data_IF_758167992384
#
_entry.id   IF_758167992384
#
_cell.length_a   1.000
_cell.length_b   1.000
_cell.length_c   1.000
_cell.angle_alpha   90.00
_cell.angle_beta   90.00
_cell.angle_gamma   90.00
#
_symmetry.space_group_name_H-M   'P 1'
#
loop_
_entity.id
_entity.type
_entity.pdbx_description
1 polymer ?
#
# COMPACT_ATOMS: atom_id res chain seq x y z
N UNK A 1 48.07 36.95 -1.99
CA UNK A 1 46.69 36.56 -1.26
C UNK A 1 45.39 36.52 -2.13
N UNK A 2 45.46 37.38 -3.30
CA UNK A 2 44.45 37.72 -4.70
C UNK A 2 44.20 36.19 -5.19
N UNK A 3 45.73 35.44 -5.60
CA UNK A 3 45.29 33.97 -6.24
C UNK A 3 44.41 33.13 -4.97
N UNK A 4 44.46 32.66 -3.79
CA UNK A 4 44.37 31.74 -3.14
C UNK A 4 42.81 32.24 -2.89
N UNK A 5 42.49 33.50 -2.36
CA UNK A 5 40.94 34.24 -2.70
C UNK A 5 39.95 33.80 -3.82
N UNK A 6 40.29 33.44 -5.07
CA UNK A 6 40.22 32.85 -6.33
C UNK A 6 39.73 31.29 -6.56
N UNK A 7 41.24 30.69 -5.96
CA UNK A 7 41.03 29.20 -6.11
C UNK A 7 39.95 28.29 -4.91
N UNK A 8 39.31 29.41 -3.56
CA UNK A 8 38.37 29.08 -2.80
C UNK A 8 36.60 29.41 -3.15
N UNK A 9 36.99 30.42 -4.14
CA UNK A 9 35.80 30.77 -4.85
C UNK A 9 35.17 29.53 -5.83
N UNK A 10 36.44 29.30 -6.17
CA UNK A 10 35.64 28.48 -7.15
C UNK A 10 35.82 26.78 -6.70
N UNK A 11 35.92 26.59 -5.35
CA UNK A 11 35.63 25.14 -4.93
C UNK A 11 34.19 25.16 -4.20
N UNK A 12 33.67 26.43 -3.89
CA UNK A 12 32.36 26.74 -2.98
C UNK A 12 31.25 27.01 -4.50
N UNK A 13 31.42 26.79 -5.78
CA UNK A 13 30.87 26.62 -6.72
C UNK A 13 30.48 24.92 -6.93
N UNK A 14 30.90 24.04 -6.61
CA UNK A 14 31.00 22.76 -6.73
C UNK A 14 30.33 21.56 -5.48
N UNK A 15 29.83 22.59 -4.73
CA UNK A 15 29.44 21.25 -3.82
C UNK A 15 27.43 22.43 -3.45
N UNK A 16 26.95 22.43 -4.68
CA UNK A 16 25.61 22.33 -4.49
C UNK A 16 25.17 20.93 -4.17
N UNK A 17 24.23 20.59 -2.92
CA UNK A 17 23.69 19.55 -3.22
C UNK A 17 22.44 19.04 -4.69
N UNK A 18 23.15 18.17 -5.12
CA UNK A 18 22.16 17.36 -6.47
C UNK A 18 20.97 17.17 -5.55
N UNK A 19 20.01 18.09 -6.54
CA UNK A 19 18.56 18.35 -6.06
C UNK A 19 17.65 16.86 -6.67
N UNK A 20 17.56 15.64 -6.05
CA UNK A 20 16.82 14.66 -6.52
C UNK A 20 16.01 15.31 -7.83
N UNK A 21 16.14 14.46 -9.18
CA UNK A 21 15.51 15.03 -10.20
C UNK A 21 14.40 13.90 -10.35
N UNK A 22 13.63 14.03 -11.17
CA UNK A 22 13.17 12.82 -12.19
C UNK A 22 13.79 12.29 -13.25
N UNK A 23 13.89 11.41 -12.89
CA UNK A 23 14.93 10.67 -13.69
C UNK A 23 13.73 10.13 -15.05
N UNK A 24 13.54 9.93 -16.53
CA UNK A 24 13.47 9.23 -17.51
C UNK A 24 13.46 7.66 -17.82
N UNK A 25 12.85 7.19 -18.55
CA UNK A 25 13.12 5.80 -18.38
C UNK A 25 14.77 5.33 -19.15
N UNK A 26 15.07 5.69 -20.31
CA UNK A 26 16.18 5.62 -20.61
C UNK A 26 17.44 5.84 -19.52
N UNK A 27 17.75 6.95 -18.87
CA UNK A 27 18.22 7.49 -17.39
C UNK A 27 18.29 6.34 -16.43
N UNK A 28 17.36 5.91 -16.23
CA UNK A 28 16.81 4.33 -15.27
C UNK A 28 17.79 3.45 -15.96
N UNK A 29 17.29 3.23 -16.98
CA UNK A 29 18.07 2.26 -17.40
C UNK A 29 19.35 1.89 -17.57
N UNK A 30 19.78 3.51 -18.26
CA UNK A 30 21.09 3.37 -18.32
C UNK A 30 22.02 3.24 -16.87
N UNK A 31 21.16 3.93 -15.58
CA UNK A 31 21.87 3.92 -14.40
C UNK A 31 21.68 2.22 -13.99
N UNK A 32 20.97 1.63 -14.44
CA UNK A 32 20.63 -0.14 -14.15
C UNK A 32 20.06 -0.07 -12.87
N UNK A 33 19.06 0.46 -12.58
CA UNK A 33 18.73 0.83 -11.47
C UNK A 33 17.33 1.19 -11.37
N UNK A 34 16.34 0.67 -10.70
CA UNK A 34 14.87 1.05 -10.23
C UNK A 34 14.20 1.59 -8.77
N UNK A 35 14.49 2.14 -8.73
CA UNK A 35 14.20 3.30 -7.29
C UNK A 35 12.51 2.83 -7.09
N UNK A 36 11.92 2.06 -5.93
CA UNK A 36 10.74 1.55 -5.95
C UNK A 36 10.36 2.21 -4.30
N UNK A 37 9.50 3.10 -4.48
CA UNK A 37 9.23 3.39 -3.23
C UNK A 37 7.86 2.33 -2.51
N UNK A 38 8.17 2.15 -1.35
CA UNK A 38 7.22 1.06 -0.51
C UNK A 38 6.61 1.44 0.95
N UNK A 39 5.68 1.56 1.07
CA UNK A 39 5.28 2.12 2.69
C UNK A 39 6.18 0.64 3.24
N UNK A 40 6.81 1.69 4.35
CA UNK A 40 7.15 1.16 6.05
C UNK A 40 6.78 0.75 6.71
N UNK A 41 6.97 -0.52 7.28
CA UNK A 41 6.11 -1.49 8.27
C UNK A 41 4.71 -1.31 8.06
N UNK A 42 4.54 -1.93 6.87
CA UNK A 42 3.16 -2.29 6.05
C UNK A 42 3.32 -3.58 6.01
N UNK A 43 2.96 -4.27 6.94
CA UNK A 43 2.86 -5.95 6.61
C UNK A 43 1.27 -6.55 6.39
N UNK A 44 1.41 -7.38 5.09
CA UNK A 44 2.09 -8.13 4.78
C UNK A 44 2.86 -7.97 3.67
N UNK A 45 2.52 -6.66 3.27
CA UNK A 45 3.17 -5.89 2.26
C UNK A 45 4.24 -5.23 1.93
N UNK A 46 5.09 -5.02 2.59
CA UNK A 46 5.91 -3.87 2.95
C UNK A 46 6.69 -3.88 4.18
N UNK A 47 7.47 -4.60 4.72
CA UNK A 47 7.94 -4.47 6.41
C UNK A 47 9.25 -5.29 6.50
N UNK A 48 10.47 -4.85 6.86
CA UNK A 48 11.45 -5.45 7.28
C UNK A 48 11.68 -6.68 8.90
N UNK A 49 11.69 -7.49 8.43
CA UNK A 49 12.00 -8.90 9.07
C UNK A 49 14.16 -9.33 9.60
N UNK A 50 14.30 -9.62 10.59
CA UNK A 50 15.57 -9.67 10.39
C UNK A 50 16.64 -9.01 9.51
N UNK A 51 16.05 -7.56 9.53
CA UNK A 51 16.90 -6.73 9.06
C UNK A 51 16.81 -6.67 7.11
N UNK A 52 16.05 -7.66 6.76
CA UNK A 52 15.82 -8.10 5.06
C UNK A 52 14.37 -7.32 4.99
N UNK A 53 14.46 -6.88 3.64
CA UNK A 53 12.79 -6.24 3.05
C UNK A 53 12.33 -7.25 2.75
N UNK A 54 11.21 -7.53 3.27
CA UNK A 54 9.98 -8.79 2.54
C UNK A 54 8.50 -7.97 2.56
N UNK A 55 7.76 -9.14 2.40
CA UNK A 55 6.06 -8.36 1.75
C UNK A 55 5.79 -8.82 -0.04
N UNK A 56 4.79 -8.79 0.11
CA UNK A 56 4.23 -8.74 -1.27
C UNK A 56 4.93 -7.73 -2.63
N UNK A 57 4.46 -7.09 -1.63
CA UNK A 57 4.82 -5.28 -2.92
C UNK A 57 6.81 -5.39 -3.03
N UNK A 58 7.18 -5.86 -1.95
CA UNK A 58 9.02 -5.94 -2.06
C UNK A 58 9.18 -7.08 -3.31
N UNK A 59 8.47 -8.04 -3.49
CA UNK A 59 9.00 -9.60 -3.86
C UNK A 59 8.30 -8.88 -5.37
N UNK A 60 7.20 -8.26 -5.47
CA UNK A 60 6.67 -7.85 -6.52
C UNK A 60 7.43 -7.03 -7.64
N UNK A 61 8.18 -5.50 -6.31
CA UNK A 61 9.24 -4.74 -7.09
C UNK A 61 10.41 -5.28 -7.53
N UNK A 62 10.63 -6.61 -6.81
CA UNK A 62 12.04 -7.45 -7.00
C UNK A 62 11.77 -8.27 -8.57
N UNK A 63 10.74 -8.50 -8.34
CA UNK A 63 10.36 -9.69 -9.91
C UNK A 63 10.16 -8.43 -11.31
N UNK A 64 9.48 -7.38 -10.70
CA UNK A 64 9.69 -5.99 -11.77
C UNK A 64 10.67 -5.78 -12.19
N UNK A 65 11.66 -5.32 -11.40
CA UNK A 65 13.11 -5.23 -11.48
C UNK A 65 13.76 -6.09 -12.65
N UNK A 66 13.85 -7.21 -12.24
CA UNK A 66 14.46 -8.49 -12.76
C UNK A 66 14.08 -8.94 -14.50
N UNK A 67 12.27 -8.23 -14.46
CA UNK A 67 11.81 -8.48 -15.72
C UNK A 67 12.22 -7.14 -16.55
N UNK A 68 12.92 -5.98 -16.48
CA UNK A 68 13.07 -5.19 -16.69
C UNK A 68 14.98 -4.81 -17.11
N UNK A 69 15.55 -6.18 -16.22
CA UNK A 69 17.09 -6.14 -16.50
C UNK A 69 17.87 -5.12 -15.81
N UNK A 70 17.48 -4.98 -14.67
CA UNK A 70 18.06 -3.95 -13.56
C UNK A 70 18.01 -4.25 -12.26
N UNK A 71 18.75 -3.70 -11.47
CA UNK A 71 18.52 -4.15 -9.73
C UNK A 71 17.54 -3.07 -9.11
N UNK A 72 17.02 -3.72 -8.02
CA UNK A 72 15.99 -2.91 -7.72
C UNK A 72 17.26 -2.13 -6.02
N UNK A 73 16.18 -0.80 -6.27
CA UNK A 73 16.58 0.24 -4.94
C UNK A 73 15.48 0.38 -4.56
N UNK A 74 15.53 -0.13 -3.23
CA UNK A 74 13.88 0.47 -2.28
C UNK A 74 14.12 1.88 -1.37
N UNK A 75 13.40 2.40 -1.57
CA UNK A 75 12.85 3.61 -0.93
C UNK A 75 11.68 3.33 0.56
N UNK A 76 11.92 3.37 1.47
CA UNK A 76 10.90 2.93 2.43
C UNK A 76 10.08 4.05 3.07
N UNK A 77 8.85 4.29 2.65
CA UNK A 77 8.26 5.45 2.97
C UNK A 77 7.25 5.67 4.02
N UNK A 78 7.20 6.08 4.94
CA UNK A 78 6.58 6.58 6.05
C UNK A 78 5.09 7.03 5.28
N UNK A 79 4.48 6.67 5.73
CA UNK A 79 3.20 6.86 5.09
C UNK A 79 2.60 7.98 6.00
N UNK A 80 2.53 9.13 4.91
CA UNK A 80 1.74 10.48 5.37
C UNK A 80 0.34 10.63 5.94
N UNK A 81 -0.15 11.64 5.83
CA UNK A 81 -1.63 11.84 6.59
C UNK A 81 -2.77 11.75 5.35
N UNK A 82 -2.16 12.14 4.10
CA UNK A 82 -2.58 11.65 3.08
C UNK A 82 -1.91 11.37 2.01
N UNK A 83 -2.20 10.10 0.95
CA UNK A 83 -2.17 9.68 0.22
C UNK A 83 -1.43 10.83 -1.27
N UNK A 84 -1.98 11.97 -1.47
CA UNK A 84 -1.66 13.07 -2.64
C UNK A 84 -0.25 13.62 -2.25
N UNK A 85 -0.22 13.67 -0.31
CA UNK A 85 1.35 14.07 -0.10
C UNK A 85 2.56 12.98 -0.12
N UNK A 86 1.93 11.77 -0.05
CA UNK A 86 3.18 10.63 -0.42
C UNK A 86 3.02 10.62 -1.64
N UNK A 87 2.51 10.72 -2.93
CA UNK A 87 2.81 10.83 -3.92
C UNK A 87 3.59 12.24 -4.26
N UNK A 88 3.09 12.98 -3.72
CA UNK A 88 4.05 14.25 -3.88
C UNK A 88 5.54 14.34 -3.61
N UNK A 89 5.94 13.87 -2.43
CA UNK A 89 7.23 13.73 -1.77
C UNK A 89 7.94 12.80 -2.54
N UNK A 90 7.34 11.28 -3.38
CA UNK A 90 8.28 10.12 -3.35
C UNK A 90 8.58 10.38 -4.69
N UNK A 91 7.71 11.17 -5.72
CA UNK A 91 7.11 10.83 -7.18
C UNK A 91 8.04 11.98 -8.16
N UNK A 92 7.57 12.99 -7.01
CA UNK A 92 7.58 14.78 -8.62
C UNK A 92 8.27 15.47 -7.16
N UNK A 93 8.31 15.73 -6.16
CA UNK A 93 8.83 17.19 -5.06
C UNK A 93 9.62 16.33 -4.20
N UNK A 94 10.73 16.07 -4.76
CA UNK A 94 12.19 15.40 -3.34
C UNK A 94 11.48 15.97 -2.15
N UNK A 95 11.00 15.81 -1.09
CA UNK A 95 11.10 16.52 0.54
C UNK A 95 12.52 16.46 1.25
N UNK A 96 12.20 17.52 1.91
CA UNK A 96 13.58 17.42 2.45
C UNK A 96 13.36 16.56 3.90
N UNK A 97 11.87 16.03 4.55
CA UNK A 97 11.58 15.32 5.24
C UNK A 97 12.13 13.61 5.00
N UNK A 98 12.18 13.39 3.97
CA UNK A 98 12.65 12.49 3.37
C UNK A 98 13.91 12.22 2.91
N UNK A 99 14.98 12.78 3.07
CA UNK A 99 16.55 12.94 2.84
C UNK A 99 16.21 13.31 1.14
N UNK A 100 15.26 13.89 0.69
CA UNK A 100 15.15 14.37 -0.88
C UNK A 100 14.99 13.46 -1.60
N UNK A 101 15.03 11.89 -1.20
CA UNK A 101 14.93 10.71 -2.52
C UNK A 101 13.47 11.21 -3.15
N UNK A 102 13.47 10.75 -4.77
CA UNK A 102 12.25 10.60 -5.48
C UNK A 102 12.43 8.98 -6.23
N UNK A 103 11.48 8.51 -6.17
CA UNK A 103 11.22 6.94 -6.71
C UNK A 103 10.85 7.18 -8.07
N UNK A 104 11.48 6.35 -8.89
CA UNK A 104 10.68 6.72 -10.32
C UNK A 104 9.48 5.31 -10.17
N UNK A 105 9.49 4.68 -9.38
CA UNK A 105 8.04 4.03 -9.16
C UNK A 105 7.25 3.84 -8.08
N UNK A 106 5.90 3.98 -7.62
CA UNK A 106 5.18 3.61 -6.23
C UNK A 106 4.59 2.79 -6.28
N UNK A 107 4.23 1.97 -5.47
CA UNK A 107 3.44 0.65 -5.13
C UNK A 107 2.91 1.60 -3.89
N UNK A 108 1.50 0.38 -4.42
CA UNK A 108 0.07 0.49 -3.29
C UNK A 108 -0.35 1.83 -4.08
N UNK A 109 -0.88 1.76 -4.91
CA UNK A 109 -1.42 3.24 -4.80
C UNK A 109 -2.70 2.63 -5.73
N UNK A 110 -3.99 3.23 -4.89
CA UNK A 110 -5.27 3.09 -5.90
C UNK A 110 -5.67 3.28 -7.43
N UNK A 111 -5.93 2.20 -7.80
CA UNK A 111 -5.95 2.25 -9.65
C UNK A 111 -7.64 2.07 -9.79
N UNK A 112 -8.09 3.83 -9.32
CA UNK A 112 -8.88 4.65 -9.25
C UNK A 112 -9.22 5.46 -9.91
N UNK A 113 -10.02 5.74 -10.71
CA UNK A 113 -10.61 6.91 -11.94
C UNK A 113 -10.80 8.12 -11.01
N UNK A 114 -11.65 8.14 -10.01
CA UNK A 114 -12.20 9.62 -9.21
C UNK A 114 -11.23 10.18 -9.06
N UNK A 115 -10.13 9.11 -8.29
CA UNK A 115 -8.83 9.50 -7.17
C UNK A 115 -8.04 10.06 -8.35
N UNK A 116 -7.70 9.62 -9.16
CA UNK A 116 -6.77 10.12 -10.37
C UNK A 116 -6.96 11.32 -10.82
N UNK A 117 -8.46 11.77 -11.33
CA UNK A 117 -9.55 13.09 -11.51
C UNK A 117 -9.61 13.83 -10.40
N UNK A 118 -9.47 13.65 -9.10
CA UNK A 118 -9.50 14.06 -7.55
C UNK A 118 -8.97 16.13 -8.10
N UNK A 119 -9.54 16.69 -8.05
CA UNK A 119 -9.80 18.24 -8.53
C UNK A 119 -9.63 19.19 -7.04
N UNK A 120 -8.87 20.12 -7.02
CA UNK A 120 -8.45 21.10 -5.74
C UNK A 120 -9.89 21.95 -6.00
N UNK A 121 -9.59 23.05 -5.11
CA UNK A 121 -10.99 24.20 -5.35
C UNK A 121 -10.26 25.04 -5.77
N UNK A 122 -9.42 25.28 -6.94
CA UNK A 122 -9.26 25.79 -7.80
C UNK A 122 -9.44 25.21 -9.53
N UNK A 123 -9.91 23.86 -9.44
CA UNK A 123 -10.05 23.12 -9.85
C UNK A 123 -9.18 22.03 -10.94
N UNK A 124 -7.79 22.82 -10.33
CA UNK A 124 -6.57 21.58 -10.93
C UNK A 124 -6.75 20.42 -10.39
N UNK A 125 -6.08 19.50 -11.07
CA UNK A 125 -5.99 17.87 -10.71
C UNK A 125 -4.84 17.67 -9.88
N UNK A 126 -5.16 17.53 -8.53
CA UNK A 126 -3.97 17.27 -7.50
C UNK A 126 -3.23 16.62 -7.70
N UNK A 127 -3.35 15.50 -8.83
CA UNK A 127 -2.49 14.11 -8.93
C UNK A 127 -2.16 14.41 -10.38
N UNK A 128 -1.71 15.76 -10.78
CA UNK A 128 -1.80 15.76 -12.18
C UNK A 128 -0.02 15.51 -12.83
N UNK A 129 0.72 15.42 -11.86
CA UNK A 129 1.96 15.14 -12.00
C UNK A 129 2.23 13.52 -12.01
N UNK A 130 1.10 12.62 -11.91
CA UNK A 130 1.48 11.23 -11.66
C UNK A 130 0.43 10.67 -12.49
N UNK A 131 0.92 9.44 -13.16
CA UNK A 131 -0.13 8.47 -13.79
C UNK A 131 -0.24 7.29 -12.95
N UNK A 132 -1.03 6.84 -12.33
CA UNK A 132 -1.75 5.94 -11.51
C UNK A 132 -1.86 4.86 -13.02
N UNK A 133 -1.19 3.24 -12.69
CA UNK A 133 -1.05 2.06 -13.45
C UNK A 133 -1.03 0.97 -13.05
N UNK A 134 -1.05 -0.09 -13.86
CA UNK A 134 -0.57 -1.38 -13.63
C UNK A 134 -1.44 -2.26 -11.81
N UNK A 135 -2.73 -1.89 -12.44
CA UNK A 135 -3.58 -2.86 -11.05
C UNK A 135 -2.76 -4.23 -10.60
N UNK A 136 -2.40 -4.96 -10.07
CA UNK A 136 -1.43 -5.54 -9.45
C UNK A 136 -2.75 -6.53 -8.65
N UNK A 137 -3.76 -6.04 -7.74
CA UNK A 137 -4.25 -6.14 -6.45
C UNK A 137 -5.89 -5.90 -6.43
N UNK A 138 -6.72 -6.83 -6.30
CA UNK A 138 -8.17 -6.66 -5.98
C UNK A 138 -8.28 -6.74 -4.33
N UNK A 139 -8.69 -5.70 -3.48
CA UNK A 139 -8.25 -5.74 -2.56
C UNK A 139 -9.86 -5.21 -1.74
N UNK A 140 -10.61 -5.41 -0.66
CA UNK A 140 -11.86 -5.72 -0.09
C UNK A 140 -11.84 -5.65 1.70
N UNK A 141 -12.82 -4.95 1.98
CA UNK A 141 -13.25 -5.25 3.39
C UNK A 141 -13.19 -6.67 3.60
N UNK A 142 -13.31 -7.38 4.88
CA UNK A 142 -13.25 -8.79 5.48
C UNK A 142 -13.02 -8.44 7.17
N UNK A 143 -14.49 -9.28 7.25
CA UNK A 143 -13.90 -9.54 8.98
C UNK A 143 -13.89 -11.13 9.35
N UNK A 144 -12.67 -11.62 10.10
CA UNK A 144 -12.52 -12.73 10.67
C UNK A 144 -13.27 -12.72 12.01
N UNK A 145 -13.64 -13.69 12.64
CA UNK A 145 -14.36 -14.26 13.61
C UNK A 145 -13.65 -15.41 14.33
N UNK A 146 -14.12 -15.49 16.07
CA UNK A 146 -13.72 -16.57 16.76
C UNK A 146 -15.26 -17.62 16.59
N UNK A 147 -14.71 -18.66 16.06
CA UNK A 147 -16.18 -19.71 15.93
C UNK A 147 -16.51 -20.13 17.30
N UNK A 148 -15.64 -20.36 18.44
CA UNK A 148 -15.51 -20.76 19.26
C UNK A 148 -16.51 -19.85 20.37
N UNK A 149 -16.94 -18.46 19.98
CA UNK A 149 -17.84 -17.15 20.30
C UNK A 149 -18.90 -16.87 19.11
N UNK A 150 -18.63 -17.10 17.94
CA UNK A 150 -19.90 -16.85 17.24
C UNK A 150 -20.03 -18.19 16.17
N UNK A 151 -21.24 -18.46 16.02
CA UNK A 151 -21.04 -19.59 15.10
C UNK A 151 -21.29 -19.25 13.66
N UNK A 152 -21.84 -17.65 13.11
CA UNK A 152 -21.49 -17.33 11.99
C UNK A 152 -21.99 -16.30 12.32
N UNK A 153 -20.94 -14.85 11.31
CA UNK A 153 -21.64 -14.11 11.12
C UNK A 153 -22.43 -13.47 9.78
N UNK A 154 -23.66 -13.83 9.53
CA UNK A 154 -24.23 -13.34 8.24
C UNK A 154 -24.05 -11.86 7.77
N UNK A 155 -24.29 -10.92 8.98
CA UNK A 155 -24.46 -9.41 8.83
C UNK A 155 -23.53 -8.74 10.14
N UNK A 156 -23.46 -7.71 9.79
CA UNK A 156 -22.29 -6.48 10.61
C UNK A 156 -23.14 -6.76 11.82
N UNK A 157 -24.67 -6.39 11.79
CA UNK A 157 -25.38 -5.89 12.97
C UNK A 157 -25.59 -7.32 13.88
N UNK A 158 -24.38 -7.97 14.17
CA UNK A 158 -24.36 -9.54 15.20
C UNK A 158 -23.46 -8.66 16.08
N UNK A 159 -22.62 -7.91 15.92
CA UNK A 159 -21.62 -6.69 16.44
C UNK A 159 -22.52 -5.52 17.60
N UNK A 160 -23.89 -5.72 17.38
CA UNK A 160 -24.84 -5.18 18.45
C UNK A 160 -24.85 -5.85 19.69
N UNK A 161 -24.09 -7.22 19.64
CA UNK A 161 -24.03 -7.78 20.76
C UNK A 161 -23.06 -8.59 20.66
N UNK A 162 -22.25 -8.27 19.76
CA UNK A 162 -20.16 -8.81 19.88
C UNK A 162 -19.38 -8.39 19.94
N UNK A 163 -18.20 -8.32 20.41
CA UNK A 163 -17.30 -6.98 20.70
C UNK A 163 -16.46 -7.06 19.15
N UNK A 164 -16.32 -6.16 18.52
CA UNK A 164 -15.51 -6.35 17.27
C UNK A 164 -14.26 -5.14 17.60
N UNK A 165 -13.23 -6.15 17.15
CA UNK A 165 -11.55 -4.85 17.17
C UNK A 165 -11.39 -4.62 15.71
N UNK A 166 -11.23 -3.10 15.64
CA UNK A 166 -10.56 -2.49 14.19
C UNK A 166 -9.56 -1.74 14.61
N UNK A 167 -8.27 -1.16 13.50
CA UNK A 167 -7.44 -0.58 13.82
C UNK A 167 -8.04 1.32 13.99
N UNK A 168 -7.56 1.68 14.84
CA UNK A 168 -8.08 3.25 15.27
C UNK A 168 -7.79 4.10 14.12
N UNK A 169 -9.08 4.94 13.72
CA UNK A 169 -8.68 6.07 12.40
C UNK A 169 -8.94 5.47 11.47
N UNK A 170 -9.21 3.75 11.09
CA UNK A 170 -9.48 3.33 9.90
C UNK A 170 -10.56 3.97 9.26
N UNK A 171 -10.73 2.83 8.04
CA UNK A 171 -12.45 3.45 7.27
C UNK A 171 -13.41 2.16 7.79
N UNK A 172 -12.87 0.99 8.53
CA UNK A 172 -13.39 -0.01 9.35
C UNK A 172 -13.99 0.59 10.77
N UNK A 173 -13.02 1.51 11.41
CA UNK A 173 -13.39 2.35 12.35
C UNK A 173 -14.80 3.21 12.42
N UNK A 174 -14.39 3.76 11.34
CA UNK A 174 -15.45 4.64 11.74
C UNK A 174 -16.78 3.96 10.71
N UNK A 175 -16.88 3.21 9.96
CA UNK A 175 -17.70 2.28 9.33
C UNK A 175 -18.71 2.39 11.07
N UNK A 176 -18.24 0.95 11.53
CA UNK A 176 -18.66 0.50 12.75
C UNK A 176 -19.04 1.24 13.53
N UNK A 177 -18.54 2.61 14.06
CA UNK A 177 -19.16 3.64 14.76
C UNK A 177 -20.27 4.02 14.26
N UNK A 178 -20.39 4.39 12.69
CA UNK A 178 -21.25 4.95 12.28
C UNK A 178 -22.73 4.26 11.80
N UNK A 179 -22.78 2.98 11.21
CA UNK A 179 -23.53 2.29 11.08
C UNK A 179 -24.84 2.13 11.75
N UNK A 180 -26.06 2.10 11.15
CA UNK A 180 -26.90 1.75 12.21
C UNK A 180 -27.42 2.44 12.92
N UNK A 181 -27.30 4.05 12.73
CA UNK A 181 -26.84 5.20 13.42
C UNK A 181 -26.20 4.90 14.98
N UNK A 182 -24.95 4.64 14.68
CA UNK A 182 -24.14 4.15 16.18
C UNK A 182 -24.11 2.77 16.97
N UNK A 183 -25.43 2.10 16.65
CA UNK A 183 -25.41 1.45 16.97
C UNK A 183 -24.30 0.16 17.82
N UNK A 184 -23.78 0.05 16.61
CA UNK A 184 -22.41 -0.30 16.78
C UNK A 184 -21.28 -0.39 18.03
N UNK A 185 -21.05 1.13 17.74
CA UNK A 185 -20.32 1.59 18.71
C UNK A 185 -19.69 1.62 20.33
N UNK A 186 -20.60 0.57 20.75
CA UNK A 186 -20.85 0.65 21.98
C UNK A 186 -19.45 -0.54 22.16
N UNK A 187 -19.50 -1.55 20.76
CA UNK A 187 -18.81 -2.85 20.52
C UNK A 187 -18.18 -2.96 20.07
N UNK A 188 -17.48 -1.65 19.15
CA UNK A 188 -16.21 -1.57 18.48
C UNK A 188 -14.94 -1.15 19.27
N UNK A 189 -14.10 -1.81 19.65
CA UNK A 189 -12.67 -1.99 20.14
C UNK A 189 -11.59 -0.97 18.84
N UNK A 190 -11.05 -0.06 19.53
CA UNK A 190 -9.85 0.52 18.99
C UNK A 190 -8.41 -0.02 18.87
N UNK A 191 -7.86 -0.51 18.09
CA UNK A 191 -6.43 -0.64 18.48
C UNK A 191 -5.56 -0.26 17.58
N UNK A 192 -4.25 -0.58 18.27
CA UNK A 192 -3.33 0.50 17.54
C UNK A 192 -2.85 0.02 15.46
N UNK A 193 -3.15 -1.08 15.58
CA UNK A 193 -3.17 -1.97 14.45
C UNK A 193 -3.82 -3.27 14.37
N UNK A 194 -3.85 -3.85 13.17
CA UNK A 194 -4.76 -4.79 13.05
C UNK A 194 -3.96 -6.52 13.65
N UNK A 195 -3.01 -6.40 13.79
CA UNK A 195 -2.23 -7.56 14.85
C UNK A 195 -2.19 -7.75 16.19
N UNK A 196 -2.30 -6.71 16.85
CA UNK A 196 -3.21 -5.59 18.09
C UNK A 196 -4.57 -6.56 18.27
N UNK A 197 -5.40 -6.28 16.91
CA UNK A 197 -6.74 -6.42 17.05
C UNK A 197 -6.95 -7.56 16.97
N UNK A 198 -5.92 -8.87 16.27
CA UNK A 198 -6.24 -10.49 16.00
C UNK A 198 -5.83 -10.74 17.48
N UNK A 199 -4.62 -10.12 18.06
CA UNK A 199 -4.15 -10.57 19.71
C UNK A 199 -4.89 -10.52 20.90
N UNK A 200 -5.62 -9.18 20.36
CA UNK A 200 -7.17 -9.10 21.28
C UNK A 200 -8.29 -10.02 21.33
N UNK A 201 -8.62 -10.74 19.73
CA UNK A 201 -9.50 -11.89 19.48
C UNK A 201 -9.21 -13.00 19.63
N UNK A 202 -7.75 -13.08 20.32
CA UNK A 202 -6.97 -14.03 20.67
C UNK A 202 -7.08 -14.58 22.10
N UNK A 203 -7.15 -13.38 22.99
CA UNK A 203 -7.21 -12.97 24.34
C UNK A 203 -8.60 -13.69 25.30
N UNK A 204 -9.66 -13.15 23.90
CA UNK A 204 -10.98 -13.05 23.95
C UNK A 204 -11.57 -11.93 24.56
N UNK A 205 -11.21 -10.72 24.09
CA UNK A 205 -11.35 -9.62 24.46
C UNK A 205 -12.61 -9.03 23.51
N UNK A 206 -12.09 -9.86 22.06
CA UNK A 206 -13.18 -9.39 20.83
C UNK A 206 -13.49 -10.39 20.20
N UNK A 207 -14.67 -10.75 19.60
CA UNK A 207 -14.98 -11.84 18.98
C UNK A 207 -14.84 -12.07 17.11
N UNK A 208 -14.11 -10.66 16.91
CA UNK A 208 -14.09 -10.55 15.60
C UNK A 208 -13.01 -9.66 15.39
N UNK A 209 -12.64 -9.36 14.08
CA UNK A 209 -11.54 -8.40 13.65
C UNK A 209 -12.12 -7.71 12.46
N UNK A 210 -11.86 -6.60 12.21
CA UNK A 210 -12.38 -6.02 10.59
C UNK A 210 -11.45 -5.27 9.81
N UNK A 211 -11.00 -5.74 9.09
CA UNK A 211 -10.08 -4.90 8.58
C UNK A 211 -9.55 -5.23 6.75
N UNK A 212 -8.61 -4.89 6.21
CA UNK A 212 -8.32 -5.54 4.64
C UNK A 212 -8.08 -6.71 4.62
N UNK A 213 -8.55 -7.15 3.25
CA UNK A 213 -8.82 -8.55 3.40
C UNK A 213 -7.63 -9.26 3.32
N UNK A 214 -6.19 -8.84 2.81
CA UNK A 214 -4.92 -9.02 2.74
C UNK A 214 -4.38 -8.70 3.85
N UNK A 215 -4.65 -8.31 4.69
CA UNK A 215 -4.40 -8.16 6.31
C UNK A 215 -4.80 -9.04 7.16
N UNK A 216 -6.20 -9.50 6.97
CA UNK A 216 -6.86 -10.46 7.53
C UNK A 216 -6.38 -12.03 7.06
N UNK A 217 -6.55 -12.06 6.30
CA UNK A 217 -5.82 -13.12 5.30
C UNK A 217 -4.54 -13.58 5.85
N UNK A 218 -3.34 -12.65 6.03
CA UNK A 218 -2.34 -13.09 6.61
C UNK A 218 -1.96 -13.11 8.41
N UNK A 219 -3.09 -12.23 8.80
CA UNK A 219 -3.27 -12.74 10.29
C UNK A 219 -3.56 -14.04 10.50
N UNK A 220 -4.48 -14.62 9.94
CA UNK A 220 -5.30 -16.22 9.84
C UNK A 220 -4.22 -17.11 9.43
N UNK A 221 -3.56 -16.61 8.46
CA UNK A 221 -2.01 -17.32 7.85
C UNK A 221 -0.79 -18.05 9.27
N UNK A 222 -0.74 -16.81 9.85
CA UNK A 222 0.30 -16.83 10.80
C UNK A 222 -0.37 -17.36 12.10
N UNK A 223 -1.71 -17.05 12.66
CA UNK A 223 -2.04 -17.34 13.74
C UNK A 223 -2.08 -19.06 13.36
N UNK A 224 -2.47 -19.36 12.13
CA UNK A 224 -2.60 -21.08 12.03
C UNK A 224 -3.92 -21.45 12.57
N UNK A 225 -5.08 -20.51 13.38
CA UNK A 225 -5.63 -21.16 14.05
C UNK A 225 -7.26 -21.88 13.60
N UNK A 226 -7.76 -23.11 13.63
CA UNK A 226 -8.65 -23.42 12.98
C UNK A 226 -9.89 -22.88 12.74
N UNK A 227 -10.06 -22.50 14.69
CA UNK A 227 -11.41 -21.90 14.84
C UNK A 227 -11.46 -20.43 13.99
N UNK A 228 -10.96 -19.74 13.79
CA UNK A 228 -10.91 -18.06 13.29
C UNK A 228 -11.48 -18.66 11.72
N UNK A 229 -12.84 -18.08 11.47
CA UNK A 229 -13.59 -18.04 10.13
C UNK A 229 -13.43 -16.84 9.24
N UNK A 230 -13.70 -16.27 8.32
CA UNK A 230 -13.80 -15.59 7.85
C UNK A 230 -15.45 -15.29 7.22
N UNK A 231 -15.78 -14.18 7.64
CA UNK A 231 -17.39 -13.12 7.36
C UNK A 231 -17.67 -13.89 5.78
N UNK A 232 -18.89 -14.12 4.90
CA UNK A 232 -18.89 -13.58 3.84
C UNK A 232 -20.36 -13.05 3.84
N UNK A 233 -20.23 -11.62 3.82
CA UNK A 233 -21.44 -10.89 4.27
C UNK A 233 -21.36 -9.20 3.39
N UNK A 234 -22.59 -8.56 3.01
CA UNK A 234 -21.94 -7.09 2.62
C UNK A 234 -21.64 -6.49 3.81
N UNK A 235 -21.24 -5.60 3.55
CA UNK A 235 -21.68 -4.01 4.44
C UNK A 235 -22.16 -3.08 4.33
N UNK A 236 -23.63 -3.10 4.50
CA UNK A 236 -24.84 -2.12 4.20
C UNK A 236 -24.04 -0.69 4.45
N UNK A 237 -24.42 0.36 3.49
CA UNK A 237 -24.05 1.81 3.92
C UNK A 237 -22.21 1.78 3.65
N UNK A 238 -21.91 0.78 3.43
CA UNK A 238 -20.13 0.93 3.46
C UNK A 238 -19.64 2.16 1.99
N UNK A 239 -19.04 2.45 1.90
CA UNK A 239 -19.07 3.17 0.28
C UNK A 239 -18.35 2.52 -0.13
N UNK A 240 -16.97 2.59 -0.46
CA UNK A 240 -16.55 1.34 -1.88
C UNK A 240 -15.76 -0.02 -0.98
N UNK A 241 -16.24 -0.93 -1.40
CA UNK A 241 -16.06 -2.46 -0.63
C UNK A 241 -15.37 -3.51 -1.27
N UNK A 242 -15.19 -2.86 -2.60
CA UNK A 242 -13.46 -3.57 -3.43
C UNK A 242 -13.10 -2.12 -4.23
N UNK A 243 -12.06 -2.73 -4.40
CA UNK A 243 -11.27 -1.82 -5.70
C UNK A 243 -9.85 -2.10 -5.87
N UNK A 244 -8.98 -2.16 -6.68
CA UNK A 244 -7.96 -2.05 -7.13
C UNK A 244 -6.35 -1.04 -6.58
N UNK A 245 -5.95 -1.67 -6.64
CA UNK A 245 -4.53 -1.38 -5.72
C UNK A 245 -3.37 -1.69 -7.41
N UNK A 246 -2.40 -0.83 -7.65
CA UNK A 246 -1.80 -0.43 -9.03
C UNK A 246 -0.66 0.46 -8.31
N UNK A 247 0.23 0.74 -9.14
CA UNK A 247 1.28 1.62 -9.00
C UNK A 247 1.16 3.22 -9.74
N UNK A 248 2.05 4.04 -9.27
CA UNK A 248 2.42 5.30 -9.55
C UNK A 248 3.69 5.78 -10.57
N UNK A 249 3.73 6.55 -11.21
CA UNK A 249 4.41 7.27 -11.91
C UNK A 249 4.99 8.56 -12.01
N UNK A 250 6.18 9.59 -11.80
CA UNK A 250 5.78 10.70 -12.76
C UNK A 250 5.15 10.74 -13.87
N UNK A 251 4.27 11.93 -14.29
CA UNK A 251 3.66 12.01 -15.71
C UNK A 251 4.63 12.10 -16.90
N UNK A 252 5.54 12.52 -16.72
CA UNK A 252 6.70 12.73 -17.56
C UNK A 252 7.13 11.21 -18.06
N UNK A 253 7.41 9.91 -17.35
CA UNK A 253 8.00 8.76 -17.30
C UNK A 253 6.85 7.89 -18.06
N UNK A 254 6.04 8.13 -18.54
CA UNK A 254 4.92 7.28 -19.05
C UNK A 254 5.56 5.63 -19.77
N UNK A 255 6.77 6.07 -20.50
CA UNK A 255 7.13 5.09 -20.71
C UNK A 255 8.21 3.76 -19.67
N UNK A 256 8.27 4.08 -18.58
CA UNK A 256 8.49 3.58 -17.30
C UNK A 256 7.25 3.02 -17.13
N UNK A 257 6.03 3.55 -16.80
CA UNK A 257 5.00 3.07 -16.82
C UNK A 257 4.77 1.49 -17.81
N UNK A 258 4.34 2.16 -19.49
CA UNK A 258 4.39 0.99 -20.42
C UNK A 258 5.48 -0.27 -20.34
N UNK A 259 6.65 -0.04 -19.88
CA UNK A 259 7.37 -0.98 -19.35
C UNK A 259 6.82 -1.84 -18.10
N UNK A 260 6.55 -1.43 -17.51
CA UNK A 260 6.43 -2.03 -16.01
C UNK A 260 4.79 -2.82 -16.09
N UNK A 261 4.18 -2.64 -16.76
CA UNK A 261 2.91 -2.96 -17.14
C UNK A 261 3.03 -4.19 -17.92
N UNK A 262 3.38 -4.36 -19.07
CA UNK A 262 3.91 -5.58 -19.84
C UNK A 262 4.48 -6.19 -18.86
N UNK A 263 5.48 -5.80 -17.94
CA UNK A 263 6.42 -7.02 -17.43
C UNK A 263 5.45 -7.66 -16.64
N UNK A 264 4.48 -6.53 -15.93
CA UNK A 264 3.21 -7.05 -15.14
C UNK A 264 2.32 -7.83 -15.81
N UNK A 265 1.88 -7.63 -16.76
CA UNK A 265 1.28 -8.77 -17.61
C UNK A 265 1.77 -10.26 -17.52
N UNK A 266 3.45 -9.89 -17.72
CA UNK A 266 3.62 -11.59 -17.97
C UNK A 266 3.95 -12.06 -16.79
N UNK A 267 4.34 -11.32 -15.70
CA UNK A 267 4.29 -12.21 -14.27
C UNK A 267 2.94 -12.64 -13.90
N UNK A 268 1.91 -12.14 -14.15
CA UNK A 268 0.50 -12.21 -13.65
C UNK A 268 0.47 -13.51 -14.52
N UNK A 269 0.22 -13.56 -15.44
CA UNK A 269 -0.19 -14.71 -16.90
C UNK A 269 0.53 -16.10 -16.16
N UNK A 270 1.70 -15.73 -16.00
CA UNK A 270 2.70 -16.99 -15.88
C UNK A 270 2.38 -17.68 -14.14
N UNK A 271 1.92 -16.91 -13.52
CA UNK A 271 1.40 -17.13 -12.06
C UNK A 271 1.80 -16.59 -11.19
N UNK A 272 3.35 -16.08 -11.59
CA UNK A 272 4.32 -15.46 -10.60
C UNK A 272 3.47 -14.47 -9.37
N UNK A 273 2.96 -13.79 -9.71
CA UNK A 273 2.15 -12.76 -8.54
C UNK A 273 1.57 -12.96 -7.72
N UNK A 274 0.41 -14.65 -8.17
CA UNK A 274 -0.06 -15.73 -7.36
C UNK A 274 0.56 -16.16 -6.28
N UNK A 275 1.81 -16.80 -6.91
CA UNK A 275 2.90 -17.05 -5.90
C UNK A 275 3.35 -16.18 -4.74
N UNK A 276 3.49 -14.97 -5.35
CA UNK A 276 4.26 -14.38 -4.66
C UNK A 276 2.92 -14.36 -3.05
N UNK A 277 1.94 -13.71 -3.14
CA UNK A 277 0.88 -13.42 -2.42
C UNK A 277 0.28 -14.78 -1.93
N UNK A 278 0.86 -16.26 -2.47
CA UNK A 278 0.54 -17.29 -1.48
C UNK A 278 1.96 -17.37 -0.74
N UNK A 279 3.01 -16.70 -0.68
CA UNK A 279 3.88 -16.72 0.36
C UNK A 279 3.61 -16.43 1.76
N UNK A 280 2.96 -15.63 1.63
CA UNK A 280 1.97 -14.59 2.89
C UNK A 280 0.62 -15.26 2.92
N UNK A 281 0.10 -16.30 2.38
CA UNK A 281 -1.36 -16.55 2.82
C UNK A 281 -1.90 -16.21 2.22
N UNK A 282 -2.10 -15.04 1.28
CA UNK A 282 -2.90 -14.00 0.59
C UNK A 282 -3.99 -14.51 -0.19
N UNK A 283 -4.81 -14.57 -0.44
CA UNK A 283 -5.79 -14.83 -1.49
C UNK A 283 -5.40 -13.52 -3.34
N UNK A 284 -5.42 -14.52 -3.31
CA UNK A 284 -5.26 -13.60 -4.95
C UNK A 284 -6.10 -13.52 -6.07
N UNK A 285 -7.08 -12.30 -6.39
CA UNK A 285 -7.60 -12.05 -7.58
C UNK A 285 -6.85 -11.31 -8.53
N UNK A 286 -6.95 -11.99 -9.75
CA UNK A 286 -6.48 -11.28 -10.76
C UNK A 286 -7.46 -10.02 -11.14
N UNK A 287 -6.63 -8.85 -10.86
CA UNK A 287 -7.50 -7.55 -11.81
C UNK A 287 -8.06 -7.79 -13.42
N UNK A 288 -9.32 -6.92 -13.08
CA UNK A 288 -10.03 -7.03 -14.43
C UNK A 288 -9.68 -6.78 -15.56
N UNK A 289 -8.40 -6.02 -15.56
CA UNK A 289 -7.68 -5.93 -16.92
C UNK A 289 -6.84 -6.65 -17.55
N UNK A 290 -6.73 -7.36 -16.48
CA UNK A 290 -5.67 -9.02 -17.23
C UNK A 290 -6.68 -10.14 -17.05
N UNK A 291 -7.91 -10.23 -17.27
CA UNK A 291 -8.94 -11.54 -17.09
C UNK A 291 -9.04 -11.83 -18.25
#
# INVERSE_FOLDING_TARGET
>A
MRLLAVLISVLWLCCQPAQAQVRNYDEMIAAGELKVAVYKDFAPYSFESAGKPQGVDVELAEALAKALGVRLSLIWAPAGEKLDDDLRDYIWRASALHNQQLADLMMRVPYDHDYAQKRNELGELVNGQVVMFGPYQNEQWQVAYDRRRLDKVASVAVFEQHPIGVEVDSVPSFYLTSVFNGMLAGKTHHYPGVPQAFAAMKAGEVDAVMAMRGEIDWQVHETADPQVALAENAYPNMGKQLWEIGMAVHESNRQLAYAVEEALEGLIREGAVKTIYGHYGLRYDVPEMYQ
#
